data_IF_882082964607
#
_entry.id   IF_882082964607
#
_cell.length_a   1.000
_cell.length_b   1.000
_cell.length_c   1.000
_cell.angle_alpha   90.00
_cell.angle_beta   90.00
_cell.angle_gamma   90.00
#
_symmetry.space_group_name_H-M   'P 1'
#
loop_
_entity.id
_entity.type
_entity.pdbx_description
1 polymer ?
#
# COMPACT_ATOMS: atom_id res chain seq x y z
N UNK A 1 4.57 -5.37 -28.84
CA UNK A 1 4.94 -5.42 -27.47
C UNK A 1 5.49 -4.13 -27.13
N UNK A 2 5.20 -2.76 -26.90
CA UNK A 2 5.82 -1.67 -26.70
C UNK A 2 6.09 -1.61 -25.38
N UNK A 3 6.51 -0.04 -24.98
CA UNK A 3 7.04 0.27 -23.70
C UNK A 3 6.06 0.48 -22.64
N UNK A 4 5.26 1.08 -22.99
CA UNK A 4 3.65 0.82 -21.98
C UNK A 4 3.25 -0.11 -22.27
N UNK A 5 3.08 -1.53 -22.66
CA UNK A 5 2.76 -2.38 -22.12
C UNK A 5 3.29 -2.90 -21.02
N UNK A 6 4.69 -2.63 -20.87
CA UNK A 6 5.44 -2.94 -19.84
C UNK A 6 5.88 -2.47 -18.83
N UNK A 7 4.78 -1.03 -18.51
CA UNK A 7 4.97 -0.22 -17.45
C UNK A 7 3.98 -0.15 -17.55
N UNK A 8 4.06 0.62 -15.56
CA UNK A 8 2.63 1.07 -14.82
C UNK A 8 3.08 2.02 -14.07
N UNK A 9 2.23 3.01 -14.04
CA UNK A 9 2.44 4.68 -12.96
C UNK A 9 0.98 4.54 -12.55
N UNK A 10 0.95 4.64 -12.14
CA UNK A 10 -0.45 5.04 -10.79
C UNK A 10 -0.04 5.96 -9.60
N UNK A 11 -0.93 7.02 -9.64
CA UNK A 11 -0.61 7.84 -8.43
C UNK A 11 -2.07 8.58 -8.09
N UNK A 12 -1.97 8.42 -6.59
CA UNK A 12 -3.32 8.72 -5.90
C UNK A 12 -3.22 9.71 -4.77
N UNK A 13 -3.92 10.64 -4.38
CA UNK A 13 -4.11 11.57 -3.39
C UNK A 13 -5.11 11.69 -2.38
N UNK A 14 -4.97 11.38 -1.22
CA UNK A 14 -6.43 12.14 -0.30
C UNK A 14 -5.78 13.04 0.70
N UNK A 15 -6.36 13.20 1.48
CA UNK A 15 -6.56 14.79 2.68
C UNK A 15 -7.25 13.98 3.81
N UNK A 16 -6.95 13.82 4.61
CA UNK A 16 -7.37 13.16 6.26
C UNK A 16 -7.14 14.03 7.21
N UNK A 17 -8.27 14.69 7.74
CA UNK A 17 -7.75 15.84 9.17
C UNK A 17 -7.75 15.46 10.61
N UNK A 18 -6.21 15.22 10.21
CA UNK A 18 -5.75 14.57 11.29
C UNK A 18 -3.68 14.89 11.64
N UNK A 19 -3.55 14.57 12.02
CA UNK A 19 -2.46 14.78 12.86
C UNK A 19 -1.41 13.83 11.89
N UNK A 20 0.00 13.89 11.26
CA UNK A 20 0.31 13.17 10.26
C UNK A 20 1.11 12.18 11.19
N UNK A 21 1.61 12.21 12.46
CA UNK A 21 2.07 10.98 13.09
C UNK A 21 0.58 9.46 12.62
N UNK A 22 -0.53 10.00 12.99
CA UNK A 22 -1.34 9.40 13.67
C UNK A 22 -1.91 8.57 11.98
N UNK A 23 -2.01 9.61 10.86
CA UNK A 23 -2.36 9.01 10.04
C UNK A 23 -0.98 8.01 8.98
N UNK A 24 0.38 8.66 9.63
CA UNK A 24 1.48 7.48 9.18
C UNK A 24 0.89 6.02 9.42
N UNK A 25 0.54 5.87 10.99
CA UNK A 25 0.02 4.93 11.53
C UNK A 25 -1.22 4.17 11.24
N UNK A 26 -1.75 4.62 10.90
CA UNK A 26 -3.58 4.13 10.05
C UNK A 26 -2.74 3.42 8.78
N UNK A 27 -1.77 4.53 8.32
CA UNK A 27 -1.55 3.69 6.94
C UNK A 27 -0.62 2.81 7.17
N UNK A 28 0.31 2.53 7.59
CA UNK A 28 0.93 1.74 8.42
C UNK A 28 -0.11 0.24 8.45
N UNK A 29 -1.07 0.56 9.74
CA UNK A 29 -1.80 -0.72 9.47
C UNK A 29 -2.92 -1.28 8.13
N UNK A 30 -3.12 -0.27 7.70
CA UNK A 30 -4.10 -0.28 6.26
C UNK A 30 -3.03 -1.54 5.10
N UNK A 31 -1.80 -1.03 5.21
CA UNK A 31 -1.13 -1.94 4.73
C UNK A 31 -0.71 -3.13 5.01
N UNK A 32 -0.55 -3.20 6.06
CA UNK A 32 -0.86 -4.75 7.06
C UNK A 32 -2.04 -5.23 7.59
N UNK A 33 -1.96 -5.72 8.85
CA UNK A 33 -2.78 -6.41 9.09
C UNK A 33 -4.47 -6.05 9.16
N UNK A 34 -4.40 -5.26 8.99
CA UNK A 34 -5.93 -3.81 8.36
C UNK A 34 -6.08 -3.69 6.74
N UNK A 35 -5.36 -4.50 5.97
CA UNK A 35 -5.29 -4.49 4.85
C UNK A 35 -6.67 -5.48 4.17
N UNK A 36 -7.57 -4.56 3.69
CA UNK A 36 -8.85 -5.66 3.16
C UNK A 36 -9.21 -5.39 1.95
N UNK A 37 -9.86 -6.25 1.23
CA UNK A 37 -10.64 -6.04 -0.08
C UNK A 37 -11.48 -5.04 0.20
N UNK A 38 -12.14 -4.73 -1.06
CA UNK A 38 -13.28 -4.09 -1.39
C UNK A 38 -14.57 -4.35 -0.60
N UNK A 39 -14.57 -5.62 -0.20
CA UNK A 39 -15.77 -6.76 0.52
C UNK A 39 -15.85 -7.01 1.98
N UNK A 40 -14.51 -5.83 2.41
CA UNK A 40 -14.05 -5.93 3.59
C UNK A 40 -13.33 -7.20 4.49
N UNK A 41 -13.09 -8.46 3.33
CA UNK A 41 -12.18 -9.56 3.41
C UNK A 41 -10.97 -9.14 3.70
N UNK A 42 -10.73 -10.08 5.19
CA UNK A 42 -8.93 -9.91 5.23
C UNK A 42 -8.11 -10.43 3.84
N UNK A 43 -7.26 -9.31 3.98
CA UNK A 43 -6.38 -10.29 3.06
C UNK A 43 -4.93 -10.86 3.75
N UNK A 44 -5.45 -10.64 4.64
CA UNK A 44 -4.14 -11.69 5.83
C UNK A 44 -2.69 -10.93 5.83
N UNK A 45 -2.45 -9.81 5.51
CA UNK A 45 -1.27 -9.25 5.14
C UNK A 45 -0.41 -8.73 6.34
N UNK A 46 0.81 -9.10 6.92
CA UNK A 46 1.89 -8.68 7.61
C UNK A 46 2.78 -7.66 6.76
N UNK A 47 3.06 -6.69 7.70
CA UNK A 47 4.28 -5.55 7.54
C UNK A 47 5.17 -5.80 8.58
N UNK A 48 6.30 -5.77 7.99
CA UNK A 48 7.17 -5.66 9.34
C UNK A 48 7.96 -4.19 8.93
N UNK A 49 8.16 -3.34 10.12
CA UNK A 49 7.98 -1.96 10.17
C UNK A 49 9.50 -1.66 10.13
N UNK A 50 10.09 -2.55 9.24
CA UNK A 50 11.88 -1.53 9.16
C UNK A 50 12.08 -2.47 7.78
N UNK A 51 13.72 -1.62 7.35
CA UNK A 51 14.38 -1.56 6.50
C UNK A 51 14.33 -2.70 6.39
N UNK A 52 14.23 -3.61 5.08
CA UNK A 52 14.35 -5.36 5.04
C UNK A 52 13.50 -6.32 5.10
N UNK A 53 12.34 -5.33 5.70
CA UNK A 53 11.39 -5.78 6.87
C UNK A 53 10.56 -6.65 5.40
N UNK A 54 9.71 -8.04 5.46
CA UNK A 54 8.87 -8.27 4.69
C UNK A 54 7.36 -7.64 4.74
N UNK A 55 6.64 -7.94 3.72
CA UNK A 55 5.76 -7.66 3.50
C UNK A 55 4.62 -9.03 2.73
N UNK A 56 3.80 -9.44 3.61
CA UNK A 56 3.41 -10.83 3.12
C UNK A 56 2.24 -11.14 3.46
N UNK A 57 1.60 -11.78 2.63
CA UNK A 57 0.42 -12.85 2.72
C UNK A 57 0.72 -14.10 3.19
N UNK A 58 -0.21 -14.19 4.74
CA UNK A 58 -0.22 -15.71 5.33
C UNK A 58 -1.32 -16.17 5.74
N UNK A 59 -1.76 -17.23 4.49
CA UNK A 59 -3.02 -17.87 4.67
C UNK A 59 -2.95 -19.14 5.85
N UNK A 60 -2.18 -19.44 6.61
CA UNK A 60 -2.36 -20.67 6.86
C UNK A 60 -2.08 -22.11 6.56
N UNK A 61 -1.28 -22.81 7.64
CA UNK A 61 -0.99 -23.96 6.61
C UNK A 61 0.31 -24.01 5.57
N UNK A 62 1.31 -23.05 5.99
CA UNK A 62 2.32 -22.93 5.02
C UNK A 62 2.27 -22.41 3.77
N UNK A 63 0.56 -21.86 3.70
CA UNK A 63 0.25 -21.01 2.12
C UNK A 63 0.80 -19.67 2.53
N UNK A 64 1.96 -19.30 1.97
CA UNK A 64 2.23 -18.06 2.00
C UNK A 64 2.51 -17.23 0.37
N UNK A 65 2.45 -15.84 0.67
CA UNK A 65 2.74 -14.95 -0.50
C UNK A 65 3.83 -13.31 0.07
N UNK A 66 4.87 -13.70 -0.58
CA UNK A 66 5.57 -12.76 -0.34
C UNK A 66 5.48 -11.60 -1.60
N UNK A 67 4.73 -10.20 -0.98
CA UNK A 67 4.97 -9.37 -1.76
C UNK A 67 5.61 -8.15 -2.02
N UNK A 68 6.51 -8.12 -0.97
CA UNK A 68 8.06 -7.29 -0.90
C UNK A 68 8.17 -7.15 0.25
N UNK A 69 9.29 -6.05 0.34
CA UNK A 69 9.81 -5.65 1.28
C UNK A 69 10.05 -4.47 1.25
N UNK A 70 10.27 -3.70 3.04
CA UNK A 70 10.12 -2.45 2.76
C UNK A 70 11.56 -1.89 2.34
N UNK A 71 11.56 -1.08 1.56
CA UNK A 71 12.92 -0.29 1.13
C UNK A 71 13.30 0.68 1.84
N UNK A 72 12.44 1.67 2.34
CA UNK A 72 12.69 3.33 3.26
C UNK A 72 11.43 3.05 3.93
N UNK A 73 11.86 3.24 5.02
CA UNK A 73 10.64 4.07 5.96
C UNK A 73 11.81 4.93 6.71
N UNK A 74 10.44 6.23 6.91
CA UNK A 74 10.85 7.75 7.25
C UNK A 74 10.11 7.95 8.36
N UNK A 75 9.63 7.39 9.56
CA UNK A 75 8.20 8.10 10.30
C UNK A 75 8.36 9.28 10.61
N UNK A 76 7.56 10.17 10.14
CA UNK A 76 5.58 10.20 10.05
C UNK A 76 5.51 10.34 8.47
N UNK A 77 6.70 10.41 7.43
CA UNK A 77 6.32 11.10 6.36
C UNK A 77 6.53 9.89 4.84
N UNK A 78 7.19 8.58 5.36
CA UNK A 78 7.41 8.23 3.80
C UNK A 78 7.67 6.78 3.97
N UNK A 79 7.23 6.06 3.60
CA UNK A 79 7.43 4.36 3.26
C UNK A 79 7.30 3.96 1.70
N UNK A 80 8.56 3.13 1.28
CA UNK A 80 8.78 2.62 0.17
C UNK A 80 8.59 1.49 0.06
N UNK A 81 7.91 0.55 -0.54
CA UNK A 81 7.67 -1.02 -0.85
C UNK A 81 8.17 -1.15 -2.11
N UNK A 82 9.15 -2.16 -1.94
CA UNK A 82 9.64 -3.46 -3.47
C UNK A 82 9.49 -4.64 -3.54
N UNK A 83 8.47 -5.25 -4.61
CA UNK A 83 8.54 -6.87 -4.99
C UNK A 83 7.75 -6.67 -5.89
N UNK A 84 7.14 -8.43 -6.32
CA UNK A 84 6.21 -8.63 -7.54
C UNK A 84 4.67 -8.32 -7.17
N UNK A 85 4.23 -7.65 -5.13
CA UNK A 85 2.81 -7.58 -4.65
C UNK A 85 2.06 -9.05 -5.03
N UNK A 86 1.23 -8.74 -5.31
CA UNK A 86 0.26 -10.03 -5.69
C UNK A 86 -0.06 -10.67 -7.62
N UNK A 87 1.19 -10.35 -8.06
CA UNK A 87 1.64 -10.38 -9.13
C UNK A 87 2.21 -11.73 -9.40
N UNK A 88 1.78 -12.82 -9.30
CA UNK A 88 2.74 -14.02 -9.92
C UNK A 88 3.79 -14.55 -11.49
N UNK A 89 3.62 -13.43 -12.06
CA UNK A 89 4.54 -13.22 -13.15
C UNK A 89 5.62 -12.44 -13.06
N UNK A 90 6.53 -11.99 -13.70
CA UNK A 90 7.85 -11.19 -13.90
C UNK A 90 7.19 -9.93 -14.41
N UNK A 91 7.50 -9.76 -12.60
CA UNK A 91 6.92 -7.83 -12.68
C UNK A 91 7.83 -7.45 -11.50
N UNK A 92 8.38 -6.42 -11.13
CA UNK A 92 9.01 -5.41 -10.21
C UNK A 92 8.60 -4.31 -9.74
N UNK A 93 7.49 -4.00 -8.48
CA UNK A 93 6.68 -2.98 -8.24
C UNK A 93 7.81 -2.39 -7.01
N UNK A 94 7.33 -0.64 -7.58
CA UNK A 94 7.58 -0.21 -6.53
C UNK A 94 6.38 0.96 -5.80
N UNK A 95 6.12 0.48 -4.49
CA UNK A 95 5.18 1.58 -4.09
C UNK A 95 5.64 2.68 -3.22
N UNK A 96 5.38 3.57 -3.15
CA UNK A 96 5.59 4.79 -2.43
C UNK A 96 4.50 5.36 -2.08
N UNK A 97 4.71 5.63 -0.51
CA UNK A 97 3.64 6.47 0.48
C UNK A 97 4.31 7.84 1.05
N UNK A 98 3.92 8.70 0.75
CA UNK A 98 4.14 9.87 1.15
C UNK A 98 3.41 10.97 2.15
N UNK A 99 3.82 11.24 2.91
CA UNK A 99 2.82 11.93 4.28
C UNK A 99 3.17 13.44 4.70
N UNK A 100 2.18 14.38 3.43
CA UNK A 100 3.18 16.21 3.52
C UNK A 100 1.41 16.39 4.80
N UNK A 101 2.02 17.59 5.80
CA UNK A 101 1.64 17.88 6.49
C UNK A 101 1.17 19.63 5.19
N UNK A 102 -0.21 19.43 5.57
CA UNK A 102 -1.21 20.57 5.15
C UNK A 102 -1.84 21.17 5.96
N UNK A 103 -2.40 22.48 5.69
CA UNK A 103 -3.70 23.07 6.27
C UNK A 103 -4.48 22.18 6.68
N UNK A 104 -4.56 22.30 8.03
CA UNK A 104 -5.80 21.20 8.84
C UNK A 104 -5.93 19.73 8.52
N UNK A 105 -4.95 19.26 8.15
CA UNK A 105 -4.42 17.93 8.43
C UNK A 105 -2.90 17.40 7.88
N UNK A 106 -3.05 16.09 6.68
CA UNK A 106 -2.24 15.52 6.30
C UNK A 106 -2.63 14.76 4.70
N UNK A 107 -1.55 15.36 3.95
CA UNK A 107 -1.77 15.09 2.66
C UNK A 107 -1.19 13.56 2.29
N UNK A 108 -1.46 12.92 2.10
CA UNK A 108 -1.60 10.91 1.11
C UNK A 108 -1.15 10.72 -0.26
N UNK A 109 0.01 10.50 -0.44
CA UNK A 109 -0.01 10.81 -1.83
C UNK A 109 0.87 9.14 -2.18
N UNK A 110 -0.21 8.25 -2.68
CA UNK A 110 0.66 6.87 -3.26
C UNK A 110 1.01 6.81 -4.52
N UNK A 111 2.33 6.19 -4.77
CA UNK A 111 2.32 6.26 -6.41
C UNK A 111 2.88 4.83 -6.51
N UNK A 112 2.30 3.85 -7.35
CA UNK A 112 2.56 2.98 -7.64
C UNK A 112 2.58 3.17 -8.96
N UNK A 113 4.35 2.37 -9.13
CA UNK A 113 4.99 2.05 -10.81
C UNK A 113 5.44 0.62 -10.80
N UNK A 114 5.27 -0.08 -11.77
CA UNK A 114 5.78 -1.08 -12.12
C UNK A 114 6.53 -1.53 -13.22
N UNK A 115 7.84 -2.14 -13.40
CA UNK A 115 8.04 -2.86 -15.12
C UNK A 115 7.76 -4.43 -14.79
N UNK A 116 7.25 -4.79 -16.03
CA UNK A 116 7.58 -6.38 -16.46
C UNK A 116 6.39 -6.71 -16.99
N UNK A 117 6.08 -7.95 -17.20
CA UNK A 117 5.04 -8.86 -17.99
C UNK A 117 3.38 -8.30 -17.47
N UNK A 118 2.97 -6.86 -16.84
CA UNK A 118 1.36 -6.85 -16.33
C UNK A 118 0.45 -7.21 -17.13
N UNK A 119 -0.18 -8.27 -16.26
CA UNK A 119 -1.36 -8.38 -16.60
C UNK A 119 -2.39 -7.48 -16.95
N UNK A 120 -3.57 -7.37 -17.98
CA UNK A 120 -4.26 -6.47 -18.18
C UNK A 120 -5.29 -6.47 -17.06
N UNK A 121 -5.75 -7.35 -16.40
CA UNK A 121 -6.95 -7.47 -15.77
C UNK A 121 -6.35 -6.77 -14.50
N UNK A 122 -5.07 -7.13 -14.17
CA UNK A 122 -4.12 -6.32 -12.96
C UNK A 122 -4.33 -4.87 -12.59
N UNK A 123 -4.02 -4.67 -14.57
CA UNK A 123 -3.48 -3.11 -14.92
C UNK A 123 -5.06 -2.05 -14.67
N UNK A 124 -5.99 -2.68 -15.33
CA UNK A 124 -7.44 -2.07 -14.75
C UNK A 124 -8.25 -1.83 -13.44
N UNK A 125 -7.58 -3.36 -12.56
CA UNK A 125 -8.29 -3.33 -11.31
C UNK A 125 -7.06 -2.13 -10.25
N UNK A 126 -6.01 -1.62 -10.78
CA UNK A 126 -5.04 -1.26 -9.52
C UNK A 126 -5.74 0.04 -9.46
N UNK A 127 -6.42 0.91 -10.27
CA UNK A 127 -6.53 1.96 -10.06
C UNK A 127 -7.77 2.23 -8.90
N UNK A 128 -8.62 1.78 -9.17
CA UNK A 128 -10.03 1.11 -8.08
C UNK A 128 -9.22 0.93 -6.79
N UNK A 129 -8.27 -0.23 -6.74
CA UNK A 129 -8.34 -1.29 -5.77
C UNK A 129 -6.96 0.00 -4.82
N UNK A 130 -6.30 0.75 -5.36
CA UNK A 130 -5.16 1.84 -3.94
C UNK A 130 -6.71 2.78 -4.05
N UNK A 131 -7.32 3.23 -4.37
CA UNK A 131 -8.61 4.33 -4.30
C UNK A 131 -9.35 3.70 -3.63
N UNK A 132 -9.78 2.59 -3.02
CA UNK A 132 -10.63 2.26 -1.60
C UNK A 132 -9.43 2.21 -0.63
N UNK A 133 -8.45 1.65 -0.87
CA UNK A 133 -7.30 1.71 0.08
C UNK A 133 -7.34 2.92 1.05
N UNK A 134 -7.08 4.08 0.30
CA UNK A 134 -6.98 5.63 0.69
C UNK A 134 -8.52 6.05 0.95
N UNK A 135 -9.58 5.91 0.23
CA UNK A 135 -10.73 6.29 0.60
C UNK A 135 -11.10 5.29 2.79
N UNK A 136 -10.67 4.32 2.72
CA UNK A 136 -10.46 3.33 3.98
C UNK A 136 -9.83 4.40 4.96
N UNK A 137 -8.65 4.56 4.70
CA UNK A 137 -7.68 5.48 5.31
C UNK A 137 -8.65 6.77 5.71
N UNK A 138 -9.54 7.48 4.85
CA UNK A 138 -10.02 8.83 4.59
C UNK A 138 -10.95 8.57 6.20
N UNK A 139 -12.24 7.22 5.59
CA UNK A 139 -12.90 7.37 6.62
C UNK A 139 -13.37 6.79 7.90
N UNK A 140 -12.38 5.41 7.81
CA UNK A 140 -11.70 4.76 9.18
C UNK A 140 -10.78 4.88 9.91
N UNK A 141 -10.30 6.37 9.17
CA UNK A 141 -8.78 6.68 10.44
C UNK A 141 -8.72 6.44 11.52
N UNK A 142 -9.39 7.25 12.60
CA UNK A 142 -9.62 7.05 14.10
C UNK A 142 -10.02 5.62 14.64
N UNK A 143 -10.36 4.38 13.90
CA UNK A 143 -10.25 3.15 14.03
C UNK A 143 -8.84 1.97 13.91
N UNK A 144 -8.23 2.90 12.45
CA UNK A 144 -7.19 1.89 12.15
C UNK A 144 -5.57 2.89 12.43
N UNK A 145 -5.89 4.19 13.13
CA UNK A 145 -4.59 4.24 13.52
C UNK A 145 -4.55 3.57 15.07
N UNK A 146 -6.14 3.72 15.81
CA UNK A 146 -6.60 2.63 16.96
C UNK A 146 -5.30 1.41 16.88
N UNK A 147 -6.34 0.57 16.00
CA UNK A 147 -5.67 -0.50 16.10
C UNK A 147 -4.24 -0.74 15.58
N UNK A 148 -2.98 0.24 15.19
CA UNK A 148 -2.06 0.05 14.79
C UNK A 148 -0.90 0.81 16.33
N UNK A 149 -1.77 0.81 17.37
CA UNK A 149 -1.30 1.68 18.59
C UNK A 149 -0.76 0.44 19.34
#
# INVERSE_FOLDING_TARGET
MNLNDLTLDVEQTVEVKADIGDVFKGMLYRLGEGNTRPDGVSMDMTLEQWAGGRWFRDRGEGIQHLWGHVQVIKPPVLIELSGPLFMSYPALNHIEVKIDQVSGGAKVTLRHRAIGMIDPEHRAGLTEGWKHMLEVIKTDFPRAAAGNS
#
